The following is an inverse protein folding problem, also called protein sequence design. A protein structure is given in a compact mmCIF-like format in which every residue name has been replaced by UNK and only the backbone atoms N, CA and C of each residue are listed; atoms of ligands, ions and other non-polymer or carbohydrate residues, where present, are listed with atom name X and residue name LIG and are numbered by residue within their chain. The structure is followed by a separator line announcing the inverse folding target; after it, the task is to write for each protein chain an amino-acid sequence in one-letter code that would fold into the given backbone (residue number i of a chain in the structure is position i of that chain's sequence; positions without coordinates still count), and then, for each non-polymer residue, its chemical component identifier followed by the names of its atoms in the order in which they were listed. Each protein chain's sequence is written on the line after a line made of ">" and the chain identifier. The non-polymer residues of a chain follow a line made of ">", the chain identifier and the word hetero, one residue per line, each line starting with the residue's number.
data_IF_149429307532
#
_entry.id   IF_149429307532
#
_cell.length_a   1.000
_cell.length_b   1.000
_cell.length_c   1.000
_cell.angle_alpha   90.00
_cell.angle_beta   90.00
_cell.angle_gamma   90.00
#
_symmetry.space_group_name_H-M   'P 1'
#
loop_
_entity.id
_entity.type
_entity.pdbx_description
1 polymer ?
#
# COMPACT_ATOMS: atom_id res chain seq x y z
N UNK A 1 -38.12 17.64 26.34
CA UNK A 1 -37.23 16.59 26.87
C UNK A 1 -37.25 17.46 28.44
N UNK A 2 -37.21 16.24 29.35
CA UNK A 2 -37.56 16.74 31.11
C UNK A 2 -36.02 15.52 31.63
N UNK A 3 -34.97 15.96 31.21
CA UNK A 3 -34.05 15.31 31.39
C UNK A 3 -33.50 15.66 32.94
N UNK A 4 -33.22 14.31 33.98
CA UNK A 4 -33.27 14.86 35.07
C UNK A 4 -31.37 15.05 35.46
N UNK A 5 -31.23 16.39 34.82
CA UNK A 5 -29.55 16.58 34.86
C UNK A 5 -29.48 18.07 36.31
N UNK A 6 -28.17 17.88 37.08
CA UNK A 6 -27.87 18.81 37.39
C UNK A 6 -27.25 19.84 36.47
N UNK A 7 -27.62 20.65 36.20
CA UNK A 7 -27.45 21.96 34.97
C UNK A 7 -26.21 22.80 35.52
N UNK A 8 -25.89 22.80 36.51
CA UNK A 8 -24.82 23.42 37.58
C UNK A 8 -23.08 22.86 37.06
N UNK A 9 -23.18 21.51 36.41
CA UNK A 9 -22.18 21.26 36.03
C UNK A 9 -21.58 21.06 34.84
N UNK A 10 -22.59 21.35 33.75
CA UNK A 10 -21.91 22.00 32.44
C UNK A 10 -21.29 22.70 32.47
N UNK A 11 -20.72 22.29 31.33
CA UNK A 11 -19.20 23.40 30.41
C UNK A 11 -18.96 23.34 29.49
N UNK A 12 -17.88 24.29 28.76
CA UNK A 12 -17.55 23.65 26.93
C UNK A 12 -16.18 23.30 27.18
N UNK A 13 -15.89 22.72 26.26
CA UNK A 13 -14.55 21.82 25.86
C UNK A 13 -13.43 22.39 25.27
N UNK A 14 -13.35 23.79 25.03
CA UNK A 14 -12.10 24.52 24.59
C UNK A 14 -11.67 25.57 25.52
N UNK A 15 -10.18 26.09 25.07
CA UNK A 15 -9.75 27.25 25.72
C UNK A 15 -10.52 28.20 26.36
N UNK A 16 -11.78 28.37 25.50
CA UNK A 16 -12.76 29.26 25.97
C UNK A 16 -13.20 29.35 27.79
N UNK A 17 -13.47 28.15 28.13
CA UNK A 17 -13.10 27.73 29.28
C UNK A 17 -12.46 27.42 29.87
N UNK A 18 -11.28 28.51 30.67
CA UNK A 18 -9.78 28.44 31.25
C UNK A 18 -10.12 26.98 32.35
N UNK A 19 -10.91 26.53 32.97
CA UNK A 19 -11.09 25.38 34.06
C UNK A 19 -10.99 24.53 33.55
N UNK A 20 -11.70 24.00 32.32
CA UNK A 20 -11.46 22.83 31.19
C UNK A 20 -10.09 22.92 30.90
N UNK A 21 -9.69 23.96 30.31
CA UNK A 21 -8.70 24.22 29.32
C UNK A 21 -6.84 23.77 30.71
N UNK A 22 -7.40 24.36 31.62
CA UNK A 22 -6.52 23.92 32.80
C UNK A 22 -6.42 22.71 33.45
N UNK A 23 -7.38 21.52 33.31
CA UNK A 23 -7.84 20.43 33.50
C UNK A 23 -7.08 19.74 32.33
N UNK A 24 -7.14 19.95 31.37
CA UNK A 24 -6.92 18.92 29.78
C UNK A 24 -5.32 19.59 30.25
N UNK A 25 -4.25 20.56 30.37
CA UNK A 25 -2.94 20.93 29.94
C UNK A 25 -2.75 20.46 31.31
N UNK A 26 -2.77 19.78 32.78
CA UNK A 26 -2.45 19.01 33.91
C UNK A 26 -2.86 17.36 33.25
N UNK A 27 -3.37 16.87 32.48
CA UNK A 27 -3.67 15.17 32.09
C UNK A 27 -2.86 15.40 31.25
N UNK A 28 -2.33 16.18 30.14
CA UNK A 28 -1.42 15.90 28.74
C UNK A 28 0.12 16.22 30.11
N UNK A 29 0.54 16.96 30.81
CA UNK A 29 1.67 16.90 31.24
C UNK A 29 2.18 16.19 32.16
N UNK A 30 0.69 15.22 32.09
CA UNK A 30 1.23 13.57 32.79
C UNK A 30 1.36 12.66 31.77
N UNK A 31 0.70 12.50 30.78
CA UNK A 31 0.70 11.93 29.41
C UNK A 31 2.27 11.92 28.86
N UNK A 32 2.72 12.85 28.87
CA UNK A 32 4.19 12.83 28.29
C UNK A 32 5.17 11.79 28.52
N UNK A 33 5.11 11.43 29.48
CA UNK A 33 6.36 10.38 29.83
C UNK A 33 6.59 9.35 28.82
N UNK A 34 5.69 8.64 28.17
CA UNK A 34 5.84 7.69 27.28
C UNK A 34 5.96 7.85 25.79
N UNK A 35 6.68 7.23 25.20
CA UNK A 35 6.50 7.31 23.60
C UNK A 35 6.63 5.44 22.63
N UNK A 36 6.45 5.59 21.61
CA UNK A 36 6.08 5.90 20.34
C UNK A 36 5.25 5.40 19.01
N UNK A 37 4.71 5.78 18.33
CA UNK A 37 4.27 4.95 17.22
C UNK A 37 3.23 5.29 16.24
N UNK A 38 2.19 4.74 15.53
CA UNK A 38 0.80 4.31 15.15
C UNK A 38 1.28 3.91 13.23
N UNK A 39 0.92 2.64 12.89
CA UNK A 39 0.74 1.84 11.86
C UNK A 39 -0.11 2.13 10.84
N UNK A 40 0.16 2.53 9.80
CA UNK A 40 -1.11 2.38 8.58
C UNK A 40 -0.55 1.57 7.54
N UNK A 41 -0.99 0.87 6.72
CA UNK A 41 -0.62 -0.75 5.91
C UNK A 41 0.08 0.00 4.91
N UNK A 42 1.21 -0.71 5.09
CA UNK A 42 2.53 -0.70 4.57
C UNK A 42 2.68 -1.70 3.36
N UNK A 43 2.93 -0.67 2.69
CA UNK A 43 3.13 -1.43 0.75
C UNK A 43 4.62 -1.42 0.45
N UNK A 44 5.24 -2.09 -0.27
CA UNK A 44 6.37 -1.97 -0.97
C UNK A 44 6.51 -1.42 -2.23
N UNK A 45 7.10 -0.34 -2.98
CA UNK A 45 6.89 0.10 -4.12
C UNK A 45 7.76 0.09 -4.96
N UNK A 46 8.00 -1.25 -6.18
CA UNK A 46 8.27 -1.51 -6.45
C UNK A 46 9.57 -0.65 -7.85
N UNK A 47 10.09 0.13 -8.89
CA UNK A 47 10.41 0.32 -9.15
C UNK A 47 10.72 -0.23 -10.23
N UNK A 48 9.92 -0.23 -11.70
CA UNK A 48 10.17 -0.57 -12.71
C UNK A 48 10.03 0.23 -14.34
N UNK A 49 11.78 0.11 -13.95
CA UNK A 49 12.16 1.11 -15.33
C UNK A 49 12.24 1.45 -16.69
N UNK A 50 11.27 1.97 -17.19
CA UNK A 50 11.23 1.85 -18.44
C UNK A 50 12.32 2.03 -19.32
N UNK A 51 12.63 1.24 -20.08
CA UNK A 51 13.79 1.26 -21.06
C UNK A 51 13.51 0.84 -22.62
N UNK A 52 12.20 0.90 -23.11
CA UNK A 52 11.65 1.09 -24.20
C UNK A 52 11.65 2.76 -24.66
N UNK A 53 11.52 3.53 -26.14
CA UNK A 53 11.08 4.48 -26.04
C UNK A 53 10.06 5.29 -25.39
N UNK A 54 9.94 6.52 -24.73
CA UNK A 54 9.35 6.80 -23.87
C UNK A 54 7.88 7.04 -24.72
N UNK A 55 6.54 7.02 -24.16
CA UNK A 55 5.08 7.61 -24.90
C UNK A 55 5.59 9.58 -25.08
N UNK A 56 4.77 9.72 -26.15
CA UNK A 56 5.01 10.92 -27.08
C UNK A 56 5.01 12.01 -26.12
N UNK A 57 3.99 11.92 -24.76
CA UNK A 57 3.79 13.14 -23.86
C UNK A 57 5.30 12.80 -22.93
N UNK A 58 6.05 12.34 -22.43
CA UNK A 58 7.64 12.32 -22.46
C UNK A 58 8.60 12.26 -23.39
N UNK A 59 8.10 12.11 -24.63
CA UNK A 59 9.55 12.49 -24.91
C UNK A 59 10.41 13.79 -25.17
N UNK A 60 10.05 14.54 -24.04
CA UNK A 60 11.14 15.73 -23.81
C UNK A 60 12.15 14.82 -22.57
N UNK A 61 11.75 14.13 -21.65
CA UNK A 61 12.68 13.73 -20.77
C UNK A 61 14.11 13.03 -21.20
N UNK A 62 15.03 13.79 -20.78
CA UNK A 62 16.26 13.02 -20.78
C UNK A 62 15.79 11.32 -19.71
N UNK A 63 15.76 10.16 -20.75
CA UNK A 63 16.10 9.05 -19.30
C UNK A 63 17.22 8.49 -18.83
N UNK A 64 18.09 9.33 -19.31
CA UNK A 64 20.27 8.99 -19.42
C UNK A 64 20.08 10.22 -17.49
N UNK A 65 19.49 11.30 -18.09
CA UNK A 65 19.30 11.80 -16.36
C UNK A 65 18.25 12.07 -15.94
N UNK A 66 17.20 11.62 -15.88
CA UNK A 66 15.52 11.76 -14.96
C UNK A 66 15.22 9.99 -15.21
N UNK A 67 15.30 8.96 -15.40
CA UNK A 67 15.09 8.25 -15.47
C UNK A 67 13.55 7.86 -14.78
N UNK A 68 12.61 7.09 -16.02
CA UNK A 68 11.36 7.15 -15.74
C UNK A 68 11.04 5.80 -15.18
N UNK A 69 10.35 5.91 -14.08
CA UNK A 69 9.66 4.68 -13.43
C UNK A 69 8.04 4.30 -13.15
N UNK A 70 7.56 3.24 -13.53
CA UNK A 70 6.02 2.52 -12.73
C UNK A 70 6.66 2.32 -11.48
N UNK A 71 5.53 3.03 -10.85
CA UNK A 71 6.15 2.44 -9.37
C UNK A 71 5.26 1.45 -9.04
N UNK A 72 4.90 0.06 -9.16
CA UNK A 72 4.02 -0.68 -8.03
C UNK A 72 4.40 -1.35 -7.24
N UNK A 73 3.21 -1.08 -6.77
CA UNK A 73 2.98 -1.59 -4.97
C UNK A 73 2.05 -3.11 -5.00
N UNK A 74 3.33 -3.70 -3.64
CA UNK A 74 3.03 -5.03 -4.02
C UNK A 74 2.85 -5.08 -2.03
N UNK A 75 2.58 -6.27 -1.31
CA UNK A 75 2.32 -6.38 -0.17
C UNK A 75 3.50 -8.13 -0.10
N UNK A 76 3.79 -8.55 -1.41
CA UNK A 76 5.10 -9.63 -1.30
C UNK A 76 6.10 -9.45 -2.05
N UNK A 77 6.78 -8.53 -1.67
CA UNK A 77 8.84 -8.34 -2.56
C UNK A 77 9.06 -9.35 -2.56
N UNK A 78 9.07 -10.56 -1.50
CA UNK A 78 9.55 -12.32 -1.94
C UNK A 78 9.40 -11.94 -3.26
N UNK A 79 8.29 -12.57 -4.20
CA UNK A 79 7.37 -13.16 -5.20
C UNK A 79 8.07 -12.40 -6.53
N UNK A 80 8.83 -10.97 -6.00
CA UNK A 80 9.20 -10.37 -7.32
C UNK A 80 10.43 -11.05 -8.30
N UNK A 81 10.97 -12.12 -7.99
CA UNK A 81 11.94 -12.72 -9.10
C UNK A 81 10.95 -13.37 -10.11
N UNK A 82 9.66 -13.43 -9.99
CA UNK A 82 8.61 -14.11 -10.73
C UNK A 82 7.43 -13.60 -11.47
N UNK A 83 8.64 -12.22 -11.80
CA UNK A 83 8.12 -11.05 -12.69
C UNK A 83 7.81 -11.26 -13.88
N UNK A 84 6.78 -11.68 -14.84
CA UNK A 84 6.61 -11.73 -16.22
C UNK A 84 6.16 -10.41 -16.94
N UNK A 85 5.03 -9.26 -16.27
CA UNK A 85 5.04 -8.58 -16.94
C UNK A 85 4.34 -7.25 -15.90
N UNK A 86 4.26 -6.31 -16.45
CA UNK A 86 3.47 -4.98 -15.55
C UNK A 86 2.12 -5.00 -15.95
N UNK A 87 1.17 -4.87 -14.93
CA UNK A 87 -0.24 -4.00 -14.96
C UNK A 87 -1.10 -2.90 -14.90
N UNK A 88 -1.65 -2.48 -15.99
CA UNK A 88 -2.67 -0.88 -15.84
C UNK A 88 -3.98 -1.60 -16.90
N UNK A 89 -4.61 -0.15 -15.91
CA UNK A 89 -5.79 -0.70 -16.37
C UNK A 89 -5.91 0.25 -17.58
N UNK A 90 -6.64 0.14 -18.98
CA UNK A 90 -6.58 1.14 -20.36
C UNK A 90 -7.07 2.19 -19.72
N UNK A 91 -8.09 2.36 -19.14
CA UNK A 91 -8.59 4.18 -19.03
C UNK A 91 -8.49 4.81 -17.27
N UNK A 92 -7.69 4.13 -17.12
CA UNK A 92 -7.41 5.09 -15.54
C UNK A 92 -6.53 6.07 -15.63
N UNK A 93 -6.28 6.74 -15.23
CA UNK A 93 -5.27 8.11 -15.76
C UNK A 93 -4.59 8.14 -14.42
N UNK A 94 -3.07 8.07 -14.90
CA UNK A 94 -1.32 8.10 -14.52
C UNK A 94 -1.08 9.48 -14.75
N UNK A 95 -0.27 10.02 -13.50
CA UNK A 95 0.70 10.87 -13.63
C UNK A 95 1.86 10.44 -13.83
N UNK A 96 2.66 11.23 -14.81
CA UNK A 96 4.31 11.44 -14.82
C UNK A 96 4.83 12.73 -13.36
N UNK A 97 5.33 12.30 -12.62
CA UNK A 97 5.71 13.22 -11.61
C UNK A 97 7.20 13.09 -11.18
N UNK A 98 7.51 14.44 -10.99
CA UNK A 98 8.99 14.63 -10.51
C UNK A 98 9.11 14.34 -9.12
N UNK A 99 10.03 13.46 -8.92
CA UNK A 99 10.58 13.16 -7.36
C UNK A 99 12.16 14.19 -7.93
N UNK A 100 12.01 14.84 -6.34
CA UNK A 100 13.63 15.30 -6.68
C UNK A 100 13.98 14.60 -5.58
N UNK A 101 13.52 13.96 -4.56
CA UNK A 101 14.61 13.03 -3.69
C UNK A 101 15.21 12.09 -4.43
N UNK A 102 14.55 11.68 -5.61
CA UNK A 102 15.12 10.44 -6.36
C UNK A 102 15.81 10.81 -7.57
N UNK A 103 15.63 12.29 -7.64
CA UNK A 103 15.90 12.36 -9.40
C UNK A 103 15.48 11.61 -10.57
N UNK A 104 13.91 11.48 -11.09
CA UNK A 104 13.73 10.26 -11.44
C UNK A 104 12.12 10.82 -11.55
N UNK A 105 11.68 10.25 -12.63
CA UNK A 105 9.73 10.31 -13.11
C UNK A 105 9.06 9.37 -12.40
N UNK A 106 8.10 9.27 -11.75
CA UNK A 106 7.15 8.45 -11.58
C UNK A 106 6.03 8.42 -11.88
N UNK A 107 5.81 7.16 -12.58
CA UNK A 107 4.35 6.88 -13.01
C UNK A 107 3.41 6.25 -12.21
N UNK A 108 2.19 7.16 -11.56
CA UNK A 108 1.21 6.75 -10.39
C UNK A 108 -0.59 7.42 -10.96
N UNK A 109 -1.20 6.64 -10.39
CA UNK A 109 -2.47 7.66 -10.39
C UNK A 109 -2.22 8.79 -9.16
N UNK A 110 -3.04 9.89 -9.80
CA UNK A 110 -2.90 11.20 -8.93
C UNK A 110 -2.73 10.72 -7.18
N UNK A 111 -3.91 10.04 -6.66
CA UNK A 111 -4.04 9.66 -5.66
C UNK A 111 -2.79 9.40 -4.69
N UNK A 112 -1.85 8.46 -5.40
CA UNK A 112 -0.84 8.19 -4.97
C UNK A 112 0.26 8.62 -4.83
N UNK A 113 0.59 9.94 -5.94
CA UNK A 113 0.94 10.81 -6.00
C UNK A 113 0.80 11.90 -5.33
N UNK A 114 -0.14 11.84 -4.22
CA UNK A 114 -0.89 12.96 -3.76
C UNK A 114 -0.03 12.48 -1.64
N UNK A 115 -0.45 11.08 -2.11
CA UNK A 115 0.06 10.65 -0.82
C UNK A 115 1.67 10.40 -0.90
N UNK A 116 2.36 9.63 -1.63
CA UNK A 116 3.74 10.17 -2.23
C UNK A 116 4.27 11.49 -1.55
N UNK A 117 3.77 12.68 -2.13
CA UNK A 117 3.98 13.72 -1.57
C UNK A 117 4.15 14.25 -0.30
N UNK A 118 2.64 13.34 0.57
CA UNK A 118 2.88 13.56 1.98
C UNK A 118 3.96 12.63 2.69
N UNK A 119 4.52 11.54 2.20
CA UNK A 119 5.73 10.44 2.67
C UNK A 119 6.98 11.46 2.32
N UNK A 120 7.44 12.12 2.13
CA UNK A 120 9.25 12.86 1.58
C UNK A 120 9.18 11.88 0.46
N UNK A 121 8.31 11.25 -0.51
CA UNK A 121 8.97 10.36 -1.57
C UNK A 121 9.24 11.22 -2.87
N UNK A 122 8.82 12.72 -2.97
CA UNK A 122 8.79 13.43 -4.08
C UNK A 122 9.61 14.60 -4.07
N UNK A 123 8.92 15.67 -3.22
CA UNK A 123 10.49 16.95 -2.49
C UNK A 123 9.62 16.82 -1.16
N UNK A 124 10.72 16.52 -0.66
CA UNK A 124 10.62 16.68 1.20
C UNK A 124 10.60 18.59 1.14
N UNK A 125 11.51 19.17 0.92
CA UNK A 125 11.14 20.62 0.98
C UNK A 125 10.41 20.96 0.58
N UNK A 126 9.06 20.06 0.33
CA UNK A 126 7.77 20.40 -0.02
C UNK A 126 6.74 19.96 -0.06
N UNK A 127 5.79 19.53 1.37
CA UNK A 127 5.59 18.28 1.36
C UNK A 127 3.61 18.89 0.81
N UNK A 128 3.40 17.48 0.16
CA UNK A 128 1.84 17.83 -0.38
C UNK A 128 2.01 18.40 -2.16
N UNK A 129 3.08 19.43 -2.39
CA UNK A 129 3.47 20.10 -3.87
C UNK A 129 3.94 18.74 -4.95
N UNK A 130 2.96 19.06 -5.64
CA UNK A 130 2.57 18.03 -6.99
C UNK A 130 3.45 18.41 -8.19
N UNK A 131 4.99 17.95 -8.48
CA UNK A 131 5.40 18.45 -9.90
C UNK A 131 5.32 17.85 -11.13
N UNK A 132 3.96 17.59 -11.64
CA UNK A 132 3.73 16.59 -12.68
C UNK A 132 3.97 17.09 -14.01
N UNK A 133 4.90 16.51 -14.70
CA UNK A 133 5.37 16.74 -15.80
C UNK A 133 4.11 16.38 -17.38
N UNK A 134 3.26 15.27 -17.00
CA UNK A 134 2.66 14.87 -17.87
C UNK A 134 1.55 13.88 -17.46
N UNK A 135 0.29 13.94 -17.95
CA UNK A 135 -1.18 12.64 -17.70
C UNK A 135 -1.43 12.06 -18.66
N UNK A 136 -0.90 10.64 -18.70
CA UNK A 136 -1.45 9.79 -19.78
C UNK A 136 -2.63 8.51 -19.34
N UNK A 137 -2.96 8.44 -20.26
CA UNK A 137 -4.21 7.31 -19.85
C UNK A 137 -3.47 5.80 -19.69
N UNK A 138 -3.36 4.67 -19.05
CA UNK A 138 -3.26 3.74 -19.51
C UNK A 138 -3.16 2.72 -20.57
N UNK A 139 -3.52 2.99 -21.59
CA UNK A 139 -3.39 2.59 -22.94
C UNK A 139 -2.63 3.37 -23.91
N UNK A 140 -1.84 4.59 -23.23
CA UNK A 140 -0.84 5.06 -23.59
C UNK A 140 0.49 4.65 -23.23
N UNK A 141 0.07 3.88 -22.28
CA UNK A 141 1.60 2.76 -21.12
C UNK A 141 1.70 1.76 -21.82
N UNK A 142 0.62 1.10 -22.52
CA UNK A 142 0.59 -0.07 -23.41
C UNK A 142 2.18 -0.72 -23.67
N UNK A 143 2.41 -1.86 -23.99
CA UNK A 143 3.58 -2.24 -24.79
C UNK A 143 5.10 -2.01 -24.18
N UNK A 144 4.95 -0.99 -23.05
CA UNK A 144 6.71 -0.03 -22.88
C UNK A 144 7.27 -1.21 -22.57
N UNK A 145 8.31 -1.45 -22.81
CA UNK A 145 9.20 -2.52 -22.30
C UNK A 145 10.13 -1.68 -20.32
N UNK A 146 9.69 -2.72 -19.79
CA UNK A 146 10.57 -2.61 -18.56
C UNK A 146 11.70 -3.57 -18.00
N UNK A 147 12.39 -2.94 -16.99
CA UNK A 147 13.43 -3.09 -16.13
C UNK A 147 13.15 -3.17 -14.59
N UNK A 148 12.51 -4.65 -14.00
CA UNK A 148 12.13 -4.53 -12.58
C UNK A 148 13.09 -5.85 -11.73
N UNK A 149 13.43 -4.95 -10.79
CA UNK A 149 14.16 -5.67 -9.44
C UNK A 149 14.10 -7.60 -9.50
N UNK A 150 14.98 -7.78 -9.63
CA UNK A 150 15.29 -9.25 -9.55
C UNK A 150 14.90 -10.46 -10.36
N UNK A 151 13.27 -9.86 -11.22
CA UNK A 151 13.31 -10.60 -12.25
C UNK A 151 14.04 -11.65 -13.06
N UNK A 152 13.74 -12.87 -13.22
CA UNK A 152 14.40 -13.34 -14.21
C UNK A 152 14.66 -13.28 -15.81
N UNK A 153 13.77 -12.54 -16.24
CA UNK A 153 13.27 -12.13 -17.49
C UNK A 153 14.52 -10.74 -17.87
N UNK A 154 16.11 -10.65 -17.52
CA UNK A 154 16.66 -9.73 -17.85
C UNK A 154 17.05 -8.74 -18.93
N UNK A 155 15.81 -9.65 -20.11
CA UNK A 155 15.91 -8.47 -21.11
C UNK A 155 14.67 -7.84 -21.07
N UNK A 156 13.97 -8.10 -19.84
CA UNK A 156 12.91 -7.11 -19.15
C UNK A 156 11.28 -8.07 -19.80
N UNK A 157 10.73 -6.89 -18.91
CA UNK A 157 8.98 -7.10 -19.38
C UNK A 157 8.06 -5.87 -19.51
N UNK A 158 7.06 -6.41 -20.28
CA UNK A 158 6.03 -5.63 -20.97
C UNK A 158 4.91 -5.17 -19.87
N UNK A 159 4.33 -3.83 -19.99
CA UNK A 159 3.24 -2.98 -19.85
C UNK A 159 2.33 -3.96 -20.35
N UNK A 160 1.19 -4.76 -20.07
CA UNK A 160 0.08 -5.22 -20.35
C UNK A 160 -1.30 -4.58 -19.88
N UNK A 161 -2.66 -4.77 -20.35
CA UNK A 161 -3.94 -4.41 -19.87
C UNK A 161 -4.25 -5.44 -18.96
N UNK A 162 -4.96 -5.46 -17.80
CA UNK A 162 -5.93 -5.66 -16.86
C UNK A 162 -7.01 -4.93 -16.15
N UNK A 163 -8.16 -5.10 -16.46
CA UNK A 163 -9.47 -4.99 -16.49
C UNK A 163 -9.80 -4.78 -14.96
N UNK A 164 -9.15 -5.48 -14.15
CA UNK A 164 -9.76 -5.34 -12.82
C UNK A 164 -8.83 -4.53 -11.66
N UNK A 165 -7.84 -3.80 -12.64
CA UNK A 165 -6.84 -3.02 -12.04
C UNK A 165 -7.70 -1.88 -10.82
N UNK A 166 -7.62 -1.33 -9.62
CA UNK A 166 -8.28 -0.40 -9.33
C UNK A 166 -6.91 1.04 -9.27
N UNK A 167 -7.65 2.32 -9.51
CA UNK A 167 -7.21 3.30 -9.02
C UNK A 167 -7.08 4.08 -7.76
N UNK A 168 -8.27 3.02 -7.10
CA UNK A 168 -8.42 3.60 -5.73
C UNK A 168 -6.99 2.57 -4.82
N UNK A 169 -6.92 1.87 -4.83
CA UNK A 169 -6.08 0.93 -4.42
C UNK A 169 -4.48 0.57 -5.10
N UNK A 170 -3.39 1.02 -3.71
CA UNK A 170 -2.06 1.51 -4.24
C UNK A 170 -1.47 2.64 -5.07
N UNK A 171 -0.96 1.74 -6.42
CA UNK A 171 -0.31 3.30 -7.42
C UNK A 171 -1.34 2.95 -8.79
N UNK A 172 -2.15 2.34 -8.54
CA UNK A 172 -2.67 1.37 -9.90
C UNK A 172 -2.03 0.89 -10.89
N UNK A 173 -0.69 1.36 -10.66
CA UNK A 173 0.01 -0.09 -11.34
C UNK A 173 0.81 -1.18 -10.67
N UNK A 174 0.62 -2.53 -11.07
CA UNK A 174 0.56 -3.63 -10.56
C UNK A 174 1.76 -4.64 -10.75
N UNK A 175 2.67 -5.37 -10.47
CA UNK A 175 3.46 -5.98 -10.72
C UNK A 175 2.80 -7.90 -10.92
N UNK A 176 2.85 -8.40 -12.03
CA UNK A 176 2.46 -9.64 -12.49
C UNK A 176 3.42 -10.55 -12.13
N UNK A 177 2.90 -11.70 -11.12
CA UNK A 177 4.06 -12.54 -10.71
C UNK A 177 2.63 -14.03 -10.83
N UNK A 178 2.41 -14.41 -12.44
CA UNK A 178 1.39 -15.62 -12.31
C UNK A 178 1.90 -16.44 -11.86
N UNK A 179 2.86 -17.07 -10.83
CA UNK A 179 3.40 -17.94 -10.23
C UNK A 179 2.50 -18.26 -9.03
N UNK A 180 2.15 -17.03 -8.47
CA UNK A 180 1.41 -17.00 -6.87
C UNK A 180 0.47 -16.16 -6.75
N UNK A 181 -0.20 -15.71 -7.87
CA UNK A 181 -1.43 -14.72 -8.07
C UNK A 181 -2.39 -15.21 -9.35
N UNK A 182 -3.17 -15.32 -8.52
CA UNK A 182 -4.31 -16.08 -9.42
C UNK A 182 -4.96 -15.05 -10.10
N UNK A 183 -5.31 -13.87 -9.79
CA UNK A 183 -5.46 -12.74 -11.05
C UNK A 183 -4.84 -12.51 -12.32
N UNK A 184 -3.25 -12.18 -11.66
CA UNK A 184 -2.48 -12.54 -12.54
C UNK A 184 -2.05 -13.99 -13.90
N UNK A 185 -2.54 -14.61 -13.46
CA UNK A 185 -2.25 -15.83 -14.04
C UNK A 185 -3.39 -15.85 -15.08
N UNK A 186 -4.64 -15.91 -14.27
CA UNK A 186 -5.96 -15.61 -15.31
C UNK A 186 -5.85 -14.13 -16.21
N UNK A 187 -4.94 -13.42 -16.19
CA UNK A 187 -4.83 -12.36 -17.32
C UNK A 187 -3.94 -12.55 -18.01
N UNK A 188 -2.74 -13.17 -17.80
CA UNK A 188 -1.62 -13.64 -18.61
C UNK A 188 -2.40 -14.69 -19.41
N UNK A 189 -3.18 -15.91 -18.88
CA UNK A 189 -3.64 -16.71 -19.85
C UNK A 189 -4.50 -16.06 -20.58
N UNK A 190 -6.01 -14.96 -20.56
CA UNK A 190 -6.41 -14.81 -21.56
C UNK A 190 -5.66 -14.03 -22.41
N UNK A 191 -5.19 -13.23 -22.29
CA UNK A 191 -4.22 -12.30 -23.60
C UNK A 191 -3.51 -13.40 -24.23
N UNK A 192 -2.64 -14.86 -23.58
CA UNK A 192 -2.01 -15.97 -24.43
C UNK A 192 -3.25 -16.73 -25.62
N UNK A 193 -4.60 -16.59 -24.64
CA UNK A 193 -5.56 -17.23 -25.73
C UNK A 193 -6.34 -16.46 -26.61
N UNK A 194 -6.82 -14.84 -26.54
CA UNK A 194 -7.57 -14.00 -27.00
C UNK A 194 -6.69 -13.13 -28.05
N UNK A 195 -6.37 -13.77 -29.54
CA UNK A 195 -5.36 -12.65 -30.20
C UNK A 195 -6.59 -11.40 -30.22
N UNK A 196 -7.79 -11.48 -30.12
CA UNK A 196 -8.20 -10.15 -30.74
C UNK A 196 -8.28 -9.24 -29.38
N UNK A 197 -8.15 -9.57 -28.04
CA UNK A 197 -7.56 -8.96 -26.46
C UNK A 197 -6.55 -8.28 -26.58
N UNK A 198 -5.73 -8.90 -27.57
CA UNK A 198 -4.15 -8.29 -28.03
C UNK A 198 -4.38 -7.23 -28.77
N UNK A 199 -4.41 -7.13 -30.38
CA UNK A 199 -4.92 -6.59 -31.08
C UNK A 199 -5.67 -5.61 -30.73
N UNK A 200 -6.81 -5.21 -29.73
CA UNK A 200 -7.09 -4.39 -29.13
C UNK A 200 -6.77 -3.30 -28.54
N UNK A 201 -5.50 -3.80 -28.04
CA UNK A 201 -4.54 -2.90 -27.31
C UNK A 201 -3.43 -2.67 -27.95
N UNK A 202 -3.05 -2.90 -29.15
CA UNK A 202 -1.82 -2.95 -29.87
C UNK A 202 -0.47 -3.82 -29.27
N UNK A 203 -0.34 -5.05 -28.59
CA UNK A 203 0.10 -5.80 -27.91
C UNK A 203 0.41 -7.04 -28.78
N UNK A 204 1.84 -6.94 -29.08
CA UNK A 204 2.28 -8.27 -30.01
C UNK A 204 2.68 -9.22 -29.14
N UNK A 205 2.99 -10.28 -29.88
CA UNK A 205 3.38 -11.61 -29.57
C UNK A 205 3.90 -12.03 -29.06
N UNK A 206 5.45 -11.13 -29.28
CA UNK A 206 6.56 -11.05 -28.42
C UNK A 206 6.57 -10.63 -26.78
N UNK A 207 5.68 -9.85 -26.94
CA UNK A 207 5.40 -9.34 -25.34
C UNK A 207 4.30 -10.15 -24.63
N UNK A 208 4.25 -11.23 -24.95
CA UNK A 208 3.45 -11.66 -24.18
C UNK A 208 3.34 -13.67 -23.95
N UNK A 209 3.57 -14.42 -24.95
CA UNK A 209 3.65 -15.34 -25.61
C UNK A 209 4.88 -16.15 -25.03
N UNK A 210 6.27 -15.68 -25.07
CA UNK A 210 7.22 -16.43 -24.19
C UNK A 210 6.99 -15.88 -23.01
N UNK A 211 6.45 -15.56 -22.26
CA UNK A 211 6.63 -15.22 -20.89
C UNK A 211 5.63 -16.57 -20.05
N UNK A 212 6.47 -17.15 -19.43
CA UNK A 212 5.80 -18.08 -18.49
C UNK A 212 5.21 -18.19 -16.94
N UNK A 213 4.92 -18.88 -16.37
CA UNK A 213 5.11 -18.79 -14.90
C UNK A 213 5.96 -19.46 -14.73
N UNK A 214 6.80 -18.27 -13.47
CA UNK A 214 8.17 -19.19 -12.99
C UNK A 214 8.12 -19.56 -11.51
N UNK A 215 8.98 -20.99 -11.28
CA UNK A 215 8.92 -21.50 -10.13
C UNK A 215 9.56 -20.06 -9.10
N UNK A 216 8.46 -19.86 -8.41
CA UNK A 216 9.65 -19.01 -6.81
C UNK A 216 9.27 -19.18 -5.81
N UNK A 217 8.03 -20.25 -5.32
CA UNK A 217 8.27 -20.34 -3.74
C UNK A 217 7.36 -21.84 -4.29
N UNK A 218 8.05 -23.02 -3.14
CA UNK A 218 6.79 -23.89 -3.19
C UNK A 218 6.17 -24.13 -2.00
N UNK A 219 4.70 -23.89 -2.60
CA UNK A 219 3.74 -23.75 -1.49
C UNK A 219 2.98 -25.22 -1.10
N UNK A 220 3.62 -25.97 -0.03
CA UNK A 220 2.75 -27.23 0.86
C UNK A 220 1.21 -27.35 0.17
N UNK A 221 0.67 -28.85 -0.80
CA UNK A 221 -0.55 -29.19 -1.30
C UNK A 221 -0.85 -28.44 -2.82
N UNK A 222 -0.42 -26.89 -2.85
CA UNK A 222 -0.45 -26.28 -4.28
C UNK A 222 0.94 -26.32 -5.39
N UNK A 223 2.26 -27.23 -4.77
CA UNK A 223 3.06 -27.06 -5.56
C UNK A 223 4.04 -25.88 -5.85
N UNK A 224 4.74 -25.74 -7.13
CA UNK A 224 5.64 -24.81 -7.27
C UNK A 224 4.98 -23.63 -8.36
N UNK A 225 4.24 -24.20 -8.59
CA UNK A 225 3.05 -22.62 -9.57
C UNK A 225 1.45 -23.31 -8.87
N UNK A 226 1.89 -22.48 -8.01
CA UNK A 226 0.31 -22.49 -6.85
C UNK A 226 -1.27 -22.10 -7.54
N UNK A 227 -0.27 -20.72 -8.18
CA UNK A 227 -1.69 -20.00 -9.06
C UNK A 227 -2.45 -20.73 -10.50
N UNK A 228 -1.63 -21.39 -10.77
CA UNK A 228 -1.91 -22.35 -11.81
C UNK A 228 -2.86 -23.41 -11.62
N UNK A 229 -2.18 -23.89 -10.38
CA UNK A 229 -2.82 -25.40 -9.83
C UNK A 229 -4.34 -24.89 -8.89
N UNK A 230 -4.12 -23.77 -8.39
CA UNK A 230 -5.61 -23.24 -7.36
C UNK A 230 -6.44 -22.88 -8.55
N UNK A 231 -5.85 -22.39 -9.75
CA UNK A 231 -7.00 -22.22 -10.93
C UNK A 231 -7.82 -23.07 -11.57
N UNK A 232 -6.70 -24.09 -11.71
CA UNK A 232 -7.25 -25.50 -12.35
C UNK A 232 -8.41 -26.11 -11.70
N UNK A 233 -8.08 -26.58 -9.94
CA UNK A 233 -8.84 -27.17 -9.14
C UNK A 233 -9.85 -26.67 -8.93
N UNK A 234 -10.08 -25.08 -9.25
CA UNK A 234 -11.50 -24.33 -9.00
C UNK A 234 -12.31 -23.79 -10.41
N UNK A 235 -11.69 -24.35 -11.55
CA UNK A 235 -12.36 -24.80 -12.84
C UNK A 235 -12.58 -22.96 -12.99
N UNK A 236 -11.68 -22.07 -12.92
CA UNK A 236 -11.71 -20.70 -13.19
C UNK A 236 -11.19 -20.61 -14.83
N UNK A 237 -12.04 -20.17 -15.61
CA UNK A 237 -12.28 -19.87 -16.91
C UNK A 237 -11.88 -18.61 -17.35
N UNK A 238 -12.05 -17.63 -16.73
CA UNK A 238 -11.67 -15.61 -17.03
C UNK A 238 -11.54 -15.38 -15.82
N UNK A 239 -10.43 -14.04 -15.98
CA UNK A 239 -10.52 -13.11 -14.96
C UNK A 239 -11.29 -12.42 -14.41
N UNK A 240 -13.01 -12.91 -15.18
CA UNK A 240 -14.30 -12.05 -14.61
C UNK A 240 -14.82 -12.94 -13.82
N UNK A 241 -14.03 -13.95 -13.67
CA UNK A 241 -14.62 -15.00 -12.07
C UNK A 241 -14.38 -14.18 -10.83
N UNK A 242 -15.03 -13.56 -10.49
CA UNK A 242 -14.06 -12.35 -9.15
C UNK A 242 -14.19 -12.87 -8.04
N UNK A 243 -15.33 -13.64 -7.98
CA UNK A 243 -15.47 -14.07 -6.28
C UNK A 243 -14.47 -15.14 -6.45
N UNK A 244 -14.67 -16.21 -7.42
CA UNK A 244 -13.52 -17.82 -6.84
C UNK A 244 -11.92 -16.76 -7.08
N UNK A 245 -11.49 -16.07 -8.13
CA UNK A 245 -10.12 -15.39 -7.84
C UNK A 245 -10.18 -14.78 -6.52
N UNK A 246 -11.19 -14.16 -5.80
CA UNK A 246 -10.61 -13.67 -4.44
C UNK A 246 -10.77 -15.26 -3.54
N UNK A 247 -11.25 -15.93 -3.21
CA UNK A 247 -11.03 -17.07 -2.79
C UNK A 247 -10.02 -17.91 -3.11
N UNK A 248 -9.32 -18.20 -4.19
CA UNK A 248 -8.05 -18.58 -4.90
C UNK A 248 -6.84 -17.83 -4.00
N UNK A 249 -7.23 -16.19 -4.18
CA UNK A 249 -6.07 -15.41 -4.13
C UNK A 249 -5.82 -15.57 -2.19
N UNK A 250 -7.17 -15.34 -1.78
CA UNK A 250 -6.71 -16.24 -0.10
C UNK A 250 -6.03 -17.18 0.46
N UNK A 251 -6.31 -17.87 -0.26
CA UNK A 251 -5.89 -19.66 -0.10
C UNK A 251 -4.08 -19.59 -0.83
N UNK A 252 -4.23 -19.13 -1.53
CA UNK A 252 -2.51 -19.22 -2.07
C UNK A 252 -1.62 -18.06 -0.76
N UNK A 253 -2.26 -16.75 -1.23
CA UNK A 253 -1.52 -15.71 -0.16
C UNK A 253 -1.29 -16.61 1.09
N UNK A 254 -2.10 -16.93 2.02
CA UNK A 254 -2.14 -17.85 3.14
C UNK A 254 -1.34 -18.95 3.50
N UNK A 255 -1.19 -19.72 2.75
CA UNK A 255 -0.45 -20.92 2.30
C UNK A 255 0.65 -20.56 2.02
N UNK A 256 0.52 -19.65 1.18
CA UNK A 256 2.48 -19.39 0.46
C UNK A 256 3.47 -18.26 1.76
N UNK A 257 2.35 -17.95 2.16
CA UNK A 257 3.34 -16.76 3.95
C UNK A 257 3.63 -17.85 4.83
N UNK A 258 2.66 -18.39 5.70
CA UNK A 258 3.40 -19.79 6.34
C UNK A 258 3.91 -20.76 5.87
N UNK A 259 3.70 -21.21 5.16
CA UNK A 259 4.22 -22.77 4.74
C UNK A 259 4.83 -22.53 3.42
N UNK A 260 5.13 -21.61 3.03
CA UNK A 260 5.62 -21.58 1.24
C UNK A 260 7.04 -21.64 1.64
N UNK A 261 8.09 -21.86 1.18
CA UNK A 261 9.61 -22.10 0.65
C UNK A 261 9.92 -21.47 -0.39
N UNK A 262 11.20 -20.33 -0.48
CA UNK A 262 11.26 -19.51 -1.71
C UNK A 262 12.44 -20.80 -2.50
N UNK A 263 12.33 -20.66 -3.41
CA UNK A 263 13.00 -21.60 -4.70
C UNK A 263 14.33 -20.76 -5.40
N UNK A 264 14.25 -20.04 -5.01
CA UNK A 264 15.45 -19.07 -6.16
C UNK A 264 15.88 -17.89 -4.96
N UNK A 265 16.70 -16.76 -5.59
CA UNK A 265 17.36 -15.70 -4.82
C UNK A 265 18.32 -16.35 -4.00
N UNK A 266 18.60 -15.45 -3.19
CA UNK A 266 19.26 -15.43 -2.21
C UNK A 266 19.37 -16.10 -0.62
N UNK A 267 18.01 -16.07 -0.75
CA UNK A 267 17.12 -16.83 0.53
C UNK A 267 16.38 -18.08 0.11
N UNK A 268 17.20 -18.90 -0.53
CA UNK A 268 16.55 -20.22 -1.40
C UNK A 268 16.77 -21.20 -0.69
N UNK A 269 15.56 -21.74 0.21
CA UNK A 269 15.44 -22.57 0.96
C UNK A 269 14.98 -22.24 1.91
N UNK A 270 14.57 -21.12 2.58
CA UNK A 270 13.94 -20.49 3.54
C UNK A 270 12.50 -20.10 3.34
N UNK A 271 11.85 -20.19 4.90
CA UNK A 271 10.27 -19.67 4.72
C UNK A 271 10.51 -18.33 4.42
N UNK A 272 8.75 -18.01 3.40
CA UNK A 272 9.03 -16.85 2.75
C UNK A 272 8.63 -16.04 4.34
N UNK A 273 7.70 -16.16 5.26
CA UNK A 273 7.55 -15.34 6.35
C UNK A 273 8.62 -14.82 6.53
N UNK A 274 10.08 -15.65 6.93
CA UNK A 274 11.36 -14.78 7.43
C UNK A 274 11.91 -14.31 6.28
N UNK A 275 12.07 -14.73 5.05
CA UNK A 275 12.58 -14.09 4.00
C UNK A 275 11.96 -12.52 3.59
N UNK A 276 10.83 -12.76 3.57
CA UNK A 276 10.16 -11.08 3.10
C UNK A 276 10.71 -10.07 3.32
N UNK A 277 10.69 -9.98 4.72
CA UNK A 277 11.56 -8.43 5.56
C UNK A 277 13.20 -8.68 5.32
N UNK A 278 13.56 -9.64 4.67
CA UNK A 278 15.09 -9.25 4.24
C UNK A 278 14.58 -9.12 2.83
N UNK A 279 14.16 -9.09 2.22
CA UNK A 279 14.36 -9.37 0.58
C UNK A 279 13.37 -7.40 0.42
N UNK A 280 12.65 -7.33 1.28
CA UNK A 280 11.89 -6.31 1.40
C UNK A 280 13.45 -5.10 1.57
N UNK A 281 14.30 -4.98 2.96
CA UNK A 281 15.13 -4.51 2.76
C UNK A 281 16.12 -4.25 2.02
N UNK A 282 16.45 -5.20 1.53
CA UNK A 282 17.63 -5.53 0.26
C UNK A 282 17.62 -4.78 -1.18
N UNK A 283 16.23 -4.50 -1.16
CA UNK A 283 15.28 -4.12 -2.11
C UNK A 283 15.77 -2.06 -2.34
N UNK A 284 15.13 -1.87 -0.85
CA UNK A 284 15.30 -0.77 -0.53
C UNK A 284 16.61 -0.21 -0.14
N UNK A 285 17.55 -1.02 0.16
CA UNK A 285 18.73 -0.55 0.48
C UNK A 285 20.17 -0.33 -1.28
N UNK A 286 19.25 -1.25 -2.43
CA UNK A 286 19.68 -1.35 -3.31
C UNK A 286 19.16 0.21 -4.39
N UNK A 287 18.11 0.75 -3.88
CA UNK A 287 17.02 2.12 -4.19
C UNK A 287 16.22 1.50 -5.22
N UNK A 288 16.22 -0.26 -5.59
CA UNK A 288 15.04 -0.81 -6.00
C UNK A 288 13.87 -0.67 -6.13
N UNK A 289 13.62 -0.63 -4.94
CA UNK A 289 11.99 -0.33 -4.00
C UNK A 289 12.09 1.09 -2.72
N UNK A 290 10.54 1.37 -2.35
CA UNK A 290 10.65 1.97 -0.91
C UNK A 290 9.38 1.79 -0.62
N UNK A 291 9.15 2.51 0.55
CA UNK A 291 8.29 1.79 1.79
C UNK A 291 6.88 3.12 1.27
N UNK A 292 5.68 2.58 0.91
CA UNK A 292 4.28 3.74 0.62
C UNK A 292 3.91 3.19 1.90
N UNK A 293 2.74 4.00 1.85
CA UNK A 293 1.96 3.47 3.03
C UNK A 293 0.64 4.41 2.57
N UNK A 294 -0.44 3.59 2.75
CA UNK A 294 -2.20 4.63 2.42
C UNK A 294 -3.52 3.41 3.35
N UNK A 295 -4.20 4.96 3.48
CA UNK A 295 -5.02 4.20 4.33
C UNK A 295 -5.73 2.14 3.71
N UNK A 296 -5.96 1.85 4.89
CA UNK A 296 -6.16 0.26 4.21
C UNK A 296 -8.10 0.68 3.45
N UNK A 297 -8.66 1.75 4.16
CA UNK A 297 -9.48 1.65 3.14
C UNK A 297 -10.15 3.15 2.59
N UNK A 298 -10.94 3.72 1.80
CA UNK A 298 -11.53 4.82 1.10
C UNK A 298 -11.79 5.58 2.59
N UNK A 299 -11.32 6.70 3.02
CA UNK A 299 -11.37 7.33 4.17
C UNK A 299 -11.55 9.10 3.73
N UNK A 300 -12.49 9.30 3.87
CA UNK A 300 -12.92 10.57 3.61
C UNK A 300 -13.28 11.39 4.67
N UNK A 301 -12.56 12.96 4.53
CA UNK A 301 -12.39 14.16 5.59
C UNK A 301 -13.78 14.54 5.88
N UNK A 302 -13.87 15.32 6.99
CA UNK A 302 -15.37 15.83 6.85
C UNK A 302 -15.60 16.84 5.97
N UNK A 303 -14.88 17.55 5.13
CA UNK A 303 -14.35 18.41 4.56
C UNK A 303 -14.96 18.17 3.13
N UNK A 304 -15.38 16.93 2.57
CA UNK A 304 -15.06 16.09 1.77
C UNK A 304 -13.85 15.41 1.16
N UNK A 305 -12.56 15.79 1.38
CA UNK A 305 -11.44 15.51 0.53
C UNK A 305 -11.00 13.94 1.32
N UNK A 306 -10.41 13.72 0.27
CA UNK A 306 -9.78 11.95 0.68
C UNK A 306 -8.78 12.32 1.57
N UNK A 307 -8.48 11.13 2.66
CA UNK A 307 -7.49 11.26 3.46
C UNK A 307 -6.39 10.39 2.78
N UNK A 308 -5.12 10.71 2.95
CA UNK A 308 -4.23 10.55 2.74
C UNK A 308 -2.81 9.96 4.10
N UNK A 309 -2.37 9.08 4.08
CA UNK A 309 -1.46 8.88 4.59
C UNK A 309 -0.15 9.59 4.81
N UNK A 310 0.10 10.61 5.96
CA UNK A 310 1.36 11.46 6.29
C UNK A 310 2.38 11.34 7.09
N UNK A 311 3.59 11.47 6.22
CA UNK A 311 4.58 11.11 7.29
C UNK A 311 4.92 12.92 8.37
N UNK A 312 3.89 12.80 9.24
CA UNK A 312 4.61 14.06 9.67
C UNK A 312 4.70 14.34 11.47
N UNK A 313 5.75 15.41 11.26
CA UNK A 313 5.66 15.59 13.26
C UNK A 313 4.71 15.64 13.96
N UNK A 314 4.22 14.90 15.06
CA UNK A 314 3.05 14.77 15.36
C UNK A 314 2.85 14.46 16.87
N UNK A 315 2.48 14.88 18.09
CA UNK A 315 2.36 14.47 19.48
C UNK A 315 1.05 13.30 19.09
N UNK A 316 1.39 11.97 19.79
CA UNK A 316 0.37 10.99 19.60
C UNK A 316 0.21 10.35 21.29
N UNK A 317 -0.27 9.77 21.66
CA UNK A 317 -0.57 8.72 22.60
C UNK A 317 -0.19 7.46 22.44
N UNK A 318 0.96 6.98 23.50
CA UNK A 318 1.32 5.02 22.86
C UNK A 318 1.13 4.66 23.34
N UNK A 319 -0.42 4.13 23.10
CA UNK A 319 -1.08 2.72 23.53
C UNK A 319 -0.89 1.44 22.83
N UNK A 320 0.19 1.41 22.31
CA UNK A 320 1.02 0.10 21.88
C UNK A 320 1.94 -0.55 23.41
N UNK A 321 2.23 0.24 23.88
CA UNK A 321 2.95 0.20 25.18
C UNK A 321 2.63 -0.95 25.58
N UNK A 322 3.04 -2.19 26.27
CA UNK A 322 2.39 -3.81 26.80
C UNK A 322 2.31 -3.51 27.96
N UNK A 323 2.88 -2.68 28.78
CA UNK A 323 2.75 -2.59 30.31
C UNK A 323 1.39 -1.93 30.81
N UNK A 324 1.28 -0.47 29.68
CA UNK A 324 -0.06 0.41 29.60
C UNK A 324 -1.30 -0.43 29.33
N UNK A 325 -1.17 -1.54 28.01
CA UNK A 325 -2.32 -2.19 27.66
C UNK A 325 -2.70 -3.33 28.85
N UNK A 326 -1.26 -3.99 29.44
CA UNK A 326 -1.86 -4.75 30.82
C UNK A 326 -2.63 -4.27 31.96
N UNK A 327 -2.26 -2.98 31.96
CA UNK A 327 -2.89 -2.23 33.51
C UNK A 327 -4.54 -2.27 32.84
N UNK A 328 -4.86 -1.69 31.39
CA UNK A 328 -5.93 -1.44 30.78
C UNK A 328 -6.61 -2.85 30.83
N UNK A 329 -6.79 -3.91 30.65
CA UNK A 329 -6.96 -5.24 30.68
C UNK A 329 -7.39 -5.44 32.16
N UNK A 330 -6.53 -5.19 33.39
CA UNK A 330 -7.14 -5.43 34.67
C UNK A 330 -8.43 -4.20 34.80
N UNK A 331 -8.10 -3.05 34.35
CA UNK A 331 -9.11 -2.44 35.04
C UNK A 331 -10.38 -2.91 33.82
N UNK A 332 -10.95 -2.85 32.46
CA UNK A 332 -11.66 -3.90 32.02
C UNK A 332 -12.17 -4.99 32.56
N UNK A 333 -11.37 -5.62 33.12
CA UNK A 333 -12.18 -7.03 33.85
C UNK A 333 -13.20 -6.59 34.72
N UNK A 334 -12.88 -5.35 35.51
CA UNK A 334 -14.09 -4.85 36.81
C UNK A 334 -14.79 -3.96 35.97
N UNK A 335 -14.71 -3.89 34.57
CA UNK A 335 -15.64 -2.83 34.26
C UNK A 335 -17.02 -4.00 34.31
N UNK A 336 -18.23 -3.32 34.63
CA UNK A 336 -19.86 -3.86 34.61
C UNK A 336 -20.32 -3.77 33.03
N UNK A 337 -20.11 -4.33 32.42
CA UNK A 337 -20.97 -4.40 30.79
C UNK A 337 -21.18 -5.95 30.54
N UNK A 338 -21.87 -5.95 29.54
CA UNK A 338 -22.66 -6.96 28.70
C UNK A 338 -21.20 -7.61 27.83
N UNK A 339 -21.32 -8.93 27.40
CA UNK A 339 -20.03 -9.57 27.13
C UNK A 339 -19.84 -9.37 25.29
N UNK A 340 -20.57 -9.11 24.63
CA UNK A 340 -20.72 -8.61 23.24
C UNK A 340 -19.23 -7.47 23.53
N UNK A 341 -19.86 -5.87 24.10
CA UNK A 341 -19.35 -4.59 24.84
C UNK A 341 -17.75 -5.27 25.10
N UNK A 342 -17.77 -6.70 25.90
CA UNK A 342 -16.18 -6.54 26.46
C UNK A 342 -14.93 -7.07 25.08
N UNK A 343 -16.28 -8.48 24.46
CA UNK A 343 -15.38 -9.07 23.62
C UNK A 343 -14.95 -7.60 22.91
N UNK A 344 -15.57 -6.50 22.16
CA UNK A 344 -15.24 -5.70 21.10
C UNK A 344 -14.20 -4.72 21.98
N UNK A 345 -14.37 -4.84 23.50
CA UNK A 345 -12.95 -3.47 24.18
C UNK A 345 -11.82 -4.78 23.89
N UNK A 346 -11.56 -6.27 24.26
CA UNK A 346 -10.73 -7.30 24.10
C UNK A 346 -9.97 -6.74 22.79
N UNK A 347 -10.74 -7.46 21.47
CA UNK A 347 -10.46 -7.07 20.09
C UNK A 347 -9.68 -5.61 19.84
N UNK A 348 -10.43 -4.32 20.83
CA UNK A 348 -9.53 -3.59 20.23
C UNK A 348 -8.43 -3.40 21.38
N UNK A 349 -8.56 -3.57 22.23
CA UNK A 349 -6.70 -3.66 23.15
C UNK A 349 -5.72 -4.20 22.71
N UNK A 350 -6.10 -5.00 21.52
CA UNK A 350 -5.40 -6.18 20.98
C UNK A 350 -4.84 -5.02 19.74
N UNK A 351 -5.63 -4.31 18.79
CA UNK A 351 -5.21 -3.59 17.86
C UNK A 351 -4.66 -2.73 17.98
N UNK A 352 -4.85 -1.93 19.29
CA UNK A 352 -4.98 -0.88 19.57
C UNK A 352 -3.52 -0.42 20.09
N UNK A 353 -3.28 0.95 18.51
CA UNK A 353 -1.51 0.78 18.78
C UNK A 353 -1.24 2.54 19.11
N UNK A 354 -0.28 3.41 18.38
CA UNK A 354 -0.51 4.21 19.29
C UNK A 354 -1.61 5.55 18.31
N UNK A 355 -2.00 6.64 19.26
CA UNK A 355 -2.71 7.18 18.65
C UNK A 355 -2.29 8.78 18.49
N UNK A 356 -2.51 9.47 17.33
CA UNK A 356 -1.89 10.95 16.51
C UNK A 356 -2.97 11.66 17.67
N UNK A 357 -2.76 12.23 18.90
CA UNK A 357 -3.79 13.53 19.30
C UNK A 357 -3.83 15.24 18.82
N UNK A 358 -2.52 15.43 18.59
CA UNK A 358 -2.19 17.03 18.50
C UNK A 358 -3.06 17.05 17.03
N UNK A 359 -3.72 18.43 16.92
CA UNK A 359 -3.64 19.00 15.75
C UNK A 359 -3.62 20.27 15.56
N UNK A 360 -3.17 20.83 13.96
CA UNK A 360 -3.14 22.46 13.67
C UNK A 360 -3.89 23.06 13.58
N UNK A 361 -5.41 22.56 13.33
CA UNK A 361 -6.31 23.19 12.86
C UNK A 361 -7.43 23.03 13.13
N UNK A 362 -7.95 23.44 14.10
CA UNK A 362 -10.06 23.69 14.92
C UNK A 362 -9.72 24.14 16.21
N UNK A 363 -10.85 23.76 16.52
CA UNK A 363 -10.81 24.04 18.29
C UNK A 363 -10.51 23.06 19.44
N UNK A 364 -10.07 23.67 20.59
CA UNK A 364 -9.32 23.05 21.60
C UNK A 364 -8.85 23.65 22.46
N UNK A 365 -7.79 22.75 23.26
CA UNK A 365 -6.94 23.39 24.35
C UNK A 365 -6.20 23.02 23.82
N UNK A 366 -4.69 24.12 23.77
CA UNK A 366 -3.06 24.01 23.13
C UNK A 366 -2.66 22.83 24.33
N UNK A 367 -1.85 22.39 23.59
CA UNK A 367 -0.67 21.50 24.29
C UNK A 367 0.45 22.13 24.96
N UNK A 368 0.50 21.59 26.34
CA UNK A 368 1.07 22.83 27.52
C UNK A 368 2.60 22.95 27.05
N UNK A 369 3.05 22.24 26.43
CA UNK A 369 4.93 22.39 25.77
C UNK A 369 4.60 23.05 24.81
N UNK A 370 3.72 22.82 23.49
CA UNK A 370 4.09 22.93 22.28
C UNK A 370 2.65 23.90 21.81
N UNK A 371 2.78 25.35 21.81
CA UNK A 371 1.47 25.62 21.59
C UNK A 371 0.98 25.66 20.23
N UNK A 372 1.49 25.45 19.45
CA UNK A 372 1.22 24.84 17.63
C UNK A 372 0.46 23.96 17.68
N UNK A 373 0.21 23.15 18.55
CA UNK A 373 -0.82 21.91 18.52
C UNK A 373 -1.75 22.46 19.55
N UNK A 374 -2.89 21.83 19.38
CA UNK A 374 -4.26 21.49 20.11
C UNK A 374 -4.31 20.52 20.42
#
# INVERSE_FOLDING_TARGET
>A
MDLQADWRRSFLTTDVNPYYDSFVRWQFLHLKQSGLGVVPMEYTLIKLQIVSKLPKKLEMIDPAKEPVFLLAATLRPETMYGQTNCWLHPTIEYVAIRSKRYSSIFLVTRRAALNMAYQDLLDPARPGHLDIVATLTGEELFGLRLKGPLSVYKEGIYTLPMLSVSAAKGTGVVTSVPSDAPDDFASLRDLKNKQAFREKYGISDEMVLPFEPVEIIETPGLGRLPAPTVIEQMKIQSQNDREKLQEAKEKVYRLGFYDGVLLVGKHKGEKVQNAKKLIQKELIDSNEAMIYQEPEKPVVTRSGDDAVVCLCNQWYLDYGDEAWKAAARVALAKLNIHDEARNNMDATLDWLREHACSRTYGLGTRMPWDDKWL
#
